data_IF_883452038147
#
_entry.id   IF_883452038147
#
_cell.length_a   1.000
_cell.length_b   1.000
_cell.length_c   1.000
_cell.angle_alpha   90.00
_cell.angle_beta   90.00
_cell.angle_gamma   90.00
#
_symmetry.space_group_name_H-M   'P 1'
#
loop_
_entity.id
_entity.type
_entity.pdbx_description
1 polymer ?
#
# COMPACT_ATOMS: atom_id res chain seq x y z
N UNK A 1 -15.92 12.30 -24.53
CA UNK A 1 -14.82 12.36 -23.39
C UNK A 1 -14.20 13.37 -24.36
N UNK A 2 -13.71 14.74 -23.36
CA UNK A 2 -12.60 15.27 -24.39
C UNK A 2 -11.21 14.99 -24.01
N UNK A 3 -10.51 15.09 -25.00
CA UNK A 3 -9.38 15.02 -25.00
C UNK A 3 -8.27 14.67 -23.59
N UNK A 4 -8.78 15.98 -23.03
CA UNK A 4 -7.76 15.78 -22.03
C UNK A 4 -8.37 14.62 -20.82
N UNK A 5 -9.53 14.28 -21.01
CA UNK A 5 -10.05 13.40 -19.99
C UNK A 5 -9.42 12.09 -20.55
N UNK A 6 -9.60 11.66 -21.58
CA UNK A 6 -9.05 10.89 -22.67
C UNK A 6 -7.91 10.42 -21.94
N UNK A 7 -6.35 11.53 -21.88
CA UNK A 7 -5.17 10.93 -21.69
C UNK A 7 -5.34 11.06 -20.03
N UNK A 8 -5.87 11.21 -19.28
CA UNK A 8 -5.85 10.73 -17.66
C UNK A 8 -6.25 9.33 -17.56
N UNK A 9 -7.69 9.00 -18.34
CA UNK A 9 -7.87 7.73 -18.31
C UNK A 9 -6.78 6.70 -18.76
N UNK A 10 -6.10 6.70 -19.97
CA UNK A 10 -5.11 5.67 -20.15
C UNK A 10 -3.73 6.01 -19.19
N UNK A 11 -3.14 6.47 -18.51
CA UNK A 11 -2.54 6.83 -18.01
C UNK A 11 -2.41 5.89 -16.09
N UNK A 12 -3.73 6.12 -15.46
CA UNK A 12 -4.70 5.13 -15.30
C UNK A 12 -4.51 3.11 -15.39
N UNK A 13 -5.01 3.54 -16.76
CA UNK A 13 -4.80 2.47 -17.66
C UNK A 13 -3.88 1.56 -17.51
N UNK A 14 -2.62 2.55 -17.49
CA UNK A 14 -1.43 1.80 -17.66
C UNK A 14 -0.64 1.38 -16.61
N UNK A 15 -0.70 2.31 -15.43
CA UNK A 15 -0.16 2.08 -14.48
C UNK A 15 -1.10 0.08 -13.42
N UNK A 16 -2.27 0.66 -13.94
CA UNK A 16 -3.19 -0.34 -13.65
C UNK A 16 -2.91 -1.81 -14.26
N UNK A 17 -2.26 -1.85 -15.47
CA UNK A 17 -2.02 -2.73 -16.71
C UNK A 17 -0.70 -3.38 -16.49
N UNK A 18 0.33 -2.88 -15.72
CA UNK A 18 1.69 -3.05 -14.65
C UNK A 18 1.55 -4.49 -14.16
N UNK A 19 0.25 -4.95 -14.08
CA UNK A 19 0.43 -6.17 -13.46
C UNK A 19 0.30 -6.18 -11.46
N UNK A 20 0.38 -7.12 -11.18
CA UNK A 20 0.67 -7.38 -9.61
C UNK A 20 -0.37 -8.64 -9.05
N UNK A 21 -0.12 -9.08 -7.70
CA UNK A 21 -0.80 -9.88 -6.90
C UNK A 21 -2.10 -9.86 -6.73
N UNK A 22 -2.62 -8.21 -6.75
CA UNK A 22 -4.04 -8.03 -6.30
C UNK A 22 -4.38 -8.25 -5.07
N UNK A 23 -3.39 -8.78 -3.69
CA UNK A 23 -3.73 -9.10 -2.96
C UNK A 23 -4.29 -8.38 -1.68
N UNK A 24 -4.99 -7.46 -2.00
CA UNK A 24 -5.81 -6.19 -1.31
C UNK A 24 -7.22 -6.44 -1.54
N UNK A 25 -7.58 -6.22 -2.55
CA UNK A 25 -8.86 -6.44 -3.27
C UNK A 25 -9.30 -8.08 -3.10
N UNK A 26 -8.26 -8.85 -2.82
CA UNK A 26 -8.38 -10.38 -2.76
C UNK A 26 -8.71 -10.84 -1.11
N UNK A 27 -8.16 -10.47 -0.63
CA UNK A 27 -8.75 -10.25 1.30
C UNK A 27 -9.58 -9.66 1.45
N UNK A 28 -10.05 -8.84 0.80
CA UNK A 28 -11.59 -8.04 0.64
C UNK A 28 -12.60 -9.25 0.32
N UNK A 29 -12.45 -9.50 -0.89
CA UNK A 29 -13.16 -10.79 -1.06
C UNK A 29 -13.24 -11.93 -0.64
N UNK A 30 -12.22 -12.10 0.26
CA UNK A 30 -12.32 -13.08 0.93
C UNK A 30 -12.46 -12.91 2.81
N UNK A 31 -12.49 -11.69 3.04
CA UNK A 31 -13.34 -12.00 4.10
C UNK A 31 -14.32 -11.40 4.40
N UNK A 32 -15.26 -10.75 2.83
CA UNK A 32 -16.13 -11.11 2.79
C UNK A 32 -16.82 -12.64 2.86
N UNK A 33 -16.00 -13.59 1.87
CA UNK A 33 -16.79 -14.66 1.75
C UNK A 33 -16.44 -15.44 3.25
N UNK A 34 -16.14 -15.09 4.03
CA UNK A 34 -16.48 -16.11 5.66
C UNK A 34 -17.97 -16.02 5.83
N UNK A 35 -18.43 -14.94 5.16
CA UNK A 35 -19.62 -15.01 6.09
C UNK A 35 -20.95 -14.84 4.72
N UNK A 36 -20.62 -14.71 3.70
CA UNK A 36 -21.70 -14.69 2.33
C UNK A 36 -20.74 -14.81 1.08
N UNK A 37 -21.57 -16.04 0.50
CA UNK A 37 -20.92 -16.39 -1.06
C UNK A 37 -21.33 -15.30 -2.25
N UNK A 38 -22.04 -14.25 -2.10
CA UNK A 38 -22.61 -13.35 -3.30
C UNK A 38 -21.31 -12.39 -3.11
N UNK A 39 -19.81 -12.73 -3.34
CA UNK A 39 -19.01 -11.98 -3.37
C UNK A 39 -19.14 -10.57 -4.61
N UNK A 40 -19.67 -10.88 -5.50
CA UNK A 40 -19.76 -10.04 -6.76
C UNK A 40 -20.24 -8.17 -6.42
N UNK A 41 -21.50 -8.58 -5.31
CA UNK A 41 -21.89 -7.50 -4.78
C UNK A 41 -21.20 -6.53 -4.52
N UNK A 42 -19.55 -6.92 -3.97
CA UNK A 42 -18.68 -5.54 -3.52
C UNK A 42 -17.35 -5.57 -4.29
N UNK A 43 -17.56 -6.03 -5.43
CA UNK A 43 -16.46 -5.86 -6.71
C UNK A 43 -16.35 -4.02 -6.56
N UNK A 44 -17.28 -3.24 -6.56
CA UNK A 44 -17.01 -1.70 -7.09
C UNK A 44 -15.65 -1.75 -5.36
N UNK A 45 -16.42 -1.80 -3.87
CA UNK A 45 -15.08 -1.72 -2.73
C UNK A 45 -13.84 -2.32 -3.02
N UNK A 46 -13.96 -3.55 -3.60
CA UNK A 46 -12.59 -4.04 -3.91
C UNK A 46 -11.82 -3.33 -4.65
N UNK A 47 -12.23 -2.73 -5.76
CA UNK A 47 -11.70 -1.89 -7.00
C UNK A 47 -11.20 -0.80 -6.67
N UNK A 48 -12.52 -0.21 -5.56
CA UNK A 48 -11.77 0.91 -4.72
C UNK A 48 -10.15 0.82 -3.99
N UNK A 49 -9.98 -0.20 -3.52
CA UNK A 49 -8.77 -0.62 -2.52
C UNK A 49 -7.75 -0.73 -3.48
N UNK A 50 -8.17 -1.61 -4.53
CA UNK A 50 -6.92 -1.70 -5.75
C UNK A 50 -6.40 -0.54 -6.13
N UNK A 51 -7.36 0.72 -7.36
CA UNK A 51 -7.42 1.47 -7.54
C UNK A 51 -6.46 2.87 -6.44
N UNK A 52 -7.19 2.36 -5.02
CA UNK A 52 -6.04 3.60 -4.21
C UNK A 52 -5.02 3.12 -4.08
N UNK A 53 -4.80 2.02 -3.74
CA UNK A 53 -2.99 1.20 -3.71
C UNK A 53 -2.10 1.45 -4.83
N UNK A 54 -2.63 1.38 -6.30
CA UNK A 54 -1.75 1.60 -7.69
C UNK A 54 -1.77 3.43 -7.17
N UNK A 55 -2.80 4.41 -6.59
CA UNK A 55 -2.62 5.39 -6.61
C UNK A 55 -1.38 5.69 -5.49
N UNK A 56 -1.25 5.50 -4.68
CA UNK A 56 0.01 5.08 -3.67
C UNK A 56 0.96 5.09 -4.78
N UNK A 57 0.95 4.04 -5.31
CA UNK A 57 2.45 3.38 -6.04
C UNK A 57 3.15 4.50 -6.85
N UNK A 58 1.96 5.16 -7.56
CA UNK A 58 2.36 6.23 -8.55
C UNK A 58 3.33 7.23 -7.68
N UNK A 59 2.06 7.81 -6.78
CA UNK A 59 3.10 8.76 -5.88
C UNK A 59 4.73 8.39 -5.26
N UNK A 60 4.68 7.10 -4.62
CA UNK A 60 5.27 6.91 -4.28
C UNK A 60 6.90 6.74 -5.63
N UNK A 61 6.81 6.31 -6.33
CA UNK A 61 7.37 6.10 -7.79
C UNK A 61 7.99 7.54 -8.39
N UNK A 62 7.01 8.48 -8.05
CA UNK A 62 7.39 10.17 -8.11
C UNK A 62 8.71 10.37 -6.85
N UNK A 63 7.98 10.42 -5.63
CA UNK A 63 8.88 10.61 -4.22
C UNK A 63 10.19 9.98 -4.69
N UNK A 64 10.46 8.99 -4.93
CA UNK A 64 11.07 8.30 -4.90
C UNK A 64 12.30 8.38 -6.25
N UNK A 65 11.99 8.77 -7.14
CA UNK A 65 12.16 8.71 -8.36
C UNK A 65 12.29 7.40 -8.89
N UNK A 66 12.00 6.72 -8.92
CA UNK A 66 12.18 5.32 -9.35
C UNK A 66 11.71 5.11 -10.88
N UNK A 67 12.91 4.45 -11.33
CA UNK A 67 12.53 4.71 -13.38
C UNK A 67 11.49 3.26 -13.45
N UNK A 68 11.72 2.68 -12.50
CA UNK A 68 11.24 0.99 -13.37
C UNK A 68 10.14 0.89 -12.39
N UNK A 69 8.53 -0.23 -12.67
CA UNK A 69 7.97 -0.98 -11.71
C UNK A 69 7.50 -1.78 -12.20
N UNK A 70 7.70 -2.56 -11.50
CA UNK A 70 7.13 -4.49 -12.26
C UNK A 70 7.84 -4.12 -13.80
N UNK A 71 9.44 -4.20 -14.20
CA UNK A 71 9.77 -3.94 -15.27
C UNK A 71 9.12 -3.14 -16.60
N UNK A 72 8.68 -2.12 -16.13
CA UNK A 72 7.98 -1.36 -17.19
C UNK A 72 8.40 0.50 -16.42
N UNK A 73 8.51 1.18 -17.03
CA UNK A 73 8.77 2.17 -16.82
C UNK A 73 7.80 3.07 -15.95
N UNK A 74 8.14 3.86 -14.82
CA UNK A 74 7.01 4.27 -14.19
C UNK A 74 6.46 5.55 -14.77
N UNK A 75 5.11 5.90 -14.53
CA UNK A 75 4.12 6.82 -15.05
C UNK A 75 5.49 8.74 -15.30
N UNK A 76 5.69 8.85 -14.16
CA UNK A 76 6.21 9.86 -14.35
C UNK A 76 7.86 10.21 -15.59
N UNK A 77 8.01 8.62 -15.63
CA UNK A 77 9.18 8.72 -16.93
C UNK A 77 8.39 8.53 -18.19
N UNK A 78 7.48 7.96 -18.20
CA UNK A 78 6.66 7.87 -19.82
C UNK A 78 5.80 8.86 -20.08
N UNK A 79 5.45 9.98 -19.27
CA UNK A 79 5.05 11.52 -19.64
C UNK A 79 6.05 12.53 -18.84
N UNK A 80 5.67 12.92 -17.38
CA UNK A 80 6.00 13.49 -16.24
C UNK A 80 5.78 14.14 -14.63
N UNK A 81 6.20 14.74 -14.48
CA UNK A 81 5.56 15.08 -13.29
C UNK A 81 4.51 15.54 -13.04
N UNK A 82 4.29 16.50 -13.30
CA UNK A 82 2.96 16.97 -13.37
C UNK A 82 1.72 16.22 -13.55
N UNK A 83 1.86 15.55 -14.99
CA UNK A 83 1.31 14.16 -15.04
C UNK A 83 1.21 13.04 -14.55
N UNK A 84 2.08 12.84 -13.71
CA UNK A 84 2.17 11.26 -12.68
C UNK A 84 0.68 12.00 -11.22
N UNK A 85 1.28 13.23 -10.83
CA UNK A 85 0.77 14.25 -9.88
C UNK A 85 -0.68 13.87 -10.59
N UNK A 86 -1.36 14.55 -11.07
CA UNK A 86 -2.55 14.55 -11.91
C UNK A 86 -3.17 13.33 -11.94
N UNK A 87 -2.50 12.40 -12.24
CA UNK A 87 -2.68 10.68 -12.16
C UNK A 87 -3.25 10.51 -10.75
N UNK A 88 -2.67 11.06 -9.71
CA UNK A 88 -2.55 10.25 -8.79
C UNK A 88 -3.78 10.40 -8.27
N UNK A 89 -3.95 11.77 -8.25
CA UNK A 89 -4.93 12.45 -7.37
C UNK A 89 -6.43 12.23 -8.24
N UNK A 90 -6.66 11.84 -9.56
CA UNK A 90 -7.26 11.05 -9.79
C UNK A 90 -8.13 10.33 -9.49
N UNK A 91 -6.75 8.92 -9.14
CA UNK A 91 -7.19 7.63 -9.00
C UNK A 91 -7.66 7.72 -7.63
N UNK A 92 -7.25 8.56 -7.04
CA UNK A 92 -7.44 9.08 -5.27
C UNK A 92 -9.20 9.22 -5.52
N UNK A 93 -9.65 9.98 -6.07
CA UNK A 93 -11.09 10.28 -6.31
C UNK A 93 -11.98 9.52 -6.70
N UNK A 94 -11.12 8.96 -7.56
CA UNK A 94 -12.16 7.03 -8.04
C UNK A 94 -12.20 6.13 -7.16
N UNK A 95 -10.93 5.97 -6.61
CA UNK A 95 -11.15 5.38 -5.24
C UNK A 95 -12.36 5.23 -4.23
N UNK A 96 -12.17 6.72 -4.13
CA UNK A 96 -13.57 7.21 -3.14
C UNK A 96 -14.89 7.31 -3.91
N UNK A 97 -14.90 7.16 -5.00
CA UNK A 97 -15.92 7.14 -5.58
C UNK A 97 -16.75 5.62 -5.67
N UNK A 98 -15.41 4.56 -5.87
CA UNK A 98 -15.77 3.08 -6.06
C UNK A 98 -16.07 2.97 -4.54
N UNK A 99 -15.64 3.33 -3.41
CA UNK A 99 -15.93 2.85 -1.92
C UNK A 99 -17.48 3.02 -1.70
N UNK A 100 -17.62 3.86 -2.59
CA UNK A 100 -19.53 4.75 -1.93
C UNK A 100 -20.73 4.02 -2.73
N UNK A 101 -20.02 2.71 -3.60
CA UNK A 101 -20.96 1.88 -4.16
C UNK A 101 -20.96 0.77 -3.17
N UNK A 102 -20.46 1.37 -1.83
CA UNK A 102 -21.16 -0.22 -0.73
C UNK A 102 -22.19 0.19 -0.86
N UNK A 103 -23.38 -0.50 -0.28
CA UNK A 103 -24.57 -0.91 0.63
C UNK A 103 -24.46 0.18 1.40
N UNK A 104 -25.72 1.38 1.42
CA UNK A 104 -26.18 2.24 1.77
C UNK A 104 -25.83 2.33 3.51
N UNK A 105 -26.38 1.15 3.96
CA UNK A 105 -26.69 0.81 5.17
C UNK A 105 -24.82 0.96 6.12
N UNK A 106 -23.93 0.59 5.31
CA UNK A 106 -22.67 0.27 5.57
C UNK A 106 -21.83 1.51 5.31
N UNK A 107 -21.99 2.21 4.57
CA UNK A 107 -21.65 3.79 3.56
C UNK A 107 -20.79 4.25 4.85
N UNK A 108 -21.29 4.57 5.56
CA UNK A 108 -20.71 5.54 6.93
C UNK A 108 -19.23 5.10 8.06
N UNK A 109 -19.90 3.77 8.03
CA UNK A 109 -18.62 3.14 8.94
C UNK A 109 -17.51 2.67 7.82
N UNK A 110 -18.05 1.61 6.21
CA UNK A 110 -16.48 2.02 5.36
C UNK A 110 -15.34 3.21 5.15
N UNK A 111 -16.94 4.21 4.73
CA UNK A 111 -15.95 5.68 4.26
C UNK A 111 -14.80 6.06 5.65
N UNK A 112 -15.26 6.02 6.68
CA UNK A 112 -14.27 6.07 8.30
C UNK A 112 -13.16 5.16 8.07
N UNK A 113 -13.73 4.02 8.17
CA UNK A 113 -12.59 3.49 8.25
C UNK A 113 -11.55 3.58 7.00
N UNK A 114 -12.23 3.41 5.70
CA UNK A 114 -11.48 3.64 4.22
C UNK A 114 -10.64 4.69 4.27
N UNK A 115 -11.29 6.03 4.70
CA UNK A 115 -10.82 7.80 4.95
C UNK A 115 -9.68 7.69 6.21
N UNK A 116 -9.93 7.13 7.31
CA UNK A 116 -8.67 6.93 8.12
C UNK A 116 -7.49 6.23 7.87
N UNK A 117 -7.41 5.34 6.99
CA UNK A 117 -6.66 4.32 6.60
C UNK A 117 -5.59 4.89 5.78
N UNK A 118 -6.54 5.60 5.09
CA UNK A 118 -6.13 6.53 3.68
C UNK A 118 -4.48 7.57 4.20
N UNK A 119 -5.61 8.05 5.39
CA UNK A 119 -4.02 9.13 6.40
C UNK A 119 -3.47 8.54 7.13
N UNK A 120 -3.65 7.55 8.06
CA UNK A 120 -2.42 6.47 8.15
C UNK A 120 -1.58 6.06 7.09
N UNK A 121 -1.74 5.73 6.09
CA UNK A 121 -1.16 5.81 4.71
C UNK A 121 -0.05 6.62 4.48
N UNK A 122 -0.42 8.10 4.35
CA UNK A 122 0.11 9.47 4.29
C UNK A 122 1.05 9.61 5.49
N UNK A 123 0.59 9.11 6.56
CA UNK A 123 1.58 9.19 8.00
C UNK A 123 2.98 8.50 7.60
N UNK A 124 2.44 7.03 6.95
CA UNK A 124 3.66 5.83 7.56
C UNK A 124 4.34 6.58 5.91
N UNK A 125 3.97 7.01 4.76
CA UNK A 125 4.81 7.48 3.70
C UNK A 125 5.60 9.20 4.17
N UNK A 126 4.81 9.64 5.19
CA UNK A 126 6.18 10.89 5.78
C UNK A 126 7.11 10.29 6.61
N UNK A 127 6.67 9.30 7.65
CA UNK A 127 7.75 8.87 8.19
C UNK A 127 9.43 7.81 7.68
N UNK A 128 9.17 6.96 6.62
CA UNK A 128 9.82 6.93 5.22
C UNK A 128 10.50 7.94 4.44
N UNK A 129 10.04 8.78 4.44
CA UNK A 129 10.62 9.99 3.86
C UNK A 129 11.40 10.90 5.06
N UNK A 130 11.41 10.83 5.71
CA UNK A 130 12.01 11.59 6.90
C UNK A 130 12.98 10.63 7.38
N UNK A 131 13.16 9.23 7.45
CA UNK A 131 13.86 8.70 7.90
C UNK A 131 14.96 8.36 6.93
N UNK A 132 14.96 8.33 5.93
CA UNK A 132 16.32 9.00 4.86
C UNK A 132 16.95 9.58 5.49
N UNK A 133 17.09 10.67 5.54
CA UNK A 133 17.30 11.86 6.54
C UNK A 133 18.16 11.53 7.80
N UNK A 134 17.68 10.70 8.41
CA UNK A 134 18.06 10.50 9.78
C UNK A 134 19.16 9.18 10.25
N UNK A 135 19.73 9.06 10.86
CA UNK A 135 20.69 7.87 11.77
C UNK A 135 20.46 7.43 12.88
N UNK A 136 19.10 8.07 13.59
CA UNK A 136 18.77 7.63 14.73
C UNK A 136 17.55 6.61 14.96
N UNK A 137 16.94 6.09 13.60
CA UNK A 137 15.79 5.35 13.39
C UNK A 137 15.74 4.30 14.34
N UNK A 138 14.89 4.05 15.37
CA UNK A 138 14.79 3.01 16.26
C UNK A 138 13.74 1.67 15.80
N UNK A 139 14.05 0.71 15.76
CA UNK A 139 12.89 -0.20 15.92
C UNK A 139 11.61 -0.50 15.25
N UNK A 140 11.08 0.63 17.15
CA UNK A 140 9.41 0.90 17.33
C UNK A 140 9.31 1.83 15.72
N UNK A 141 10.15 2.71 15.61
CA UNK A 141 9.38 3.74 15.03
C UNK A 141 9.20 2.54 13.35
N UNK A 142 10.38 1.85 12.98
CA UNK A 142 10.90 1.43 11.77
C UNK A 142 9.37 0.55 11.56
N UNK A 143 9.54 -0.49 12.66
CA UNK A 143 7.93 -0.76 12.67
C UNK A 143 6.14 0.04 13.02
N UNK A 144 6.24 0.83 13.06
CA UNK A 144 5.46 2.16 13.36
C UNK A 144 5.18 2.19 11.56
N UNK A 145 6.69 2.48 11.01
CA UNK A 145 6.15 3.15 9.76
C UNK A 145 5.74 2.29 8.66
N UNK A 146 6.03 1.55 9.02
CA UNK A 146 5.70 -0.16 8.38
C UNK A 146 3.81 -0.53 8.18
N UNK A 147 3.92 -0.40 9.29
CA UNK A 147 2.18 -0.71 9.81
C UNK A 147 1.63 0.67 9.09
N UNK A 148 1.71 1.56 9.59
CA UNK A 148 0.82 2.58 8.93
C UNK A 148 0.93 2.59 7.32
N UNK A 149 2.22 2.91 6.91
CA UNK A 149 2.95 2.95 5.20
C UNK A 149 1.88 1.44 4.50
N UNK A 150 2.06 -0.08 5.04
CA UNK A 150 1.57 -0.97 4.25
C UNK A 150 0.69 -1.76 5.10
N UNK A 151 0.66 -2.11 6.61
CA UNK A 151 -0.11 -3.30 7.37
C UNK A 151 -1.32 -2.84 7.19
N UNK A 152 -1.77 -1.45 7.50
CA UNK A 152 -3.19 -0.59 7.61
C UNK A 152 -4.10 -1.26 6.57
N UNK A 153 -3.72 -0.51 5.10
CA UNK A 153 -4.86 -0.80 3.90
C UNK A 153 -4.87 -2.72 3.61
N UNK A 154 -4.21 -3.36 4.13
CA UNK A 154 -4.29 -5.10 4.04
C UNK A 154 -5.30 -5.19 5.07
N UNK A 155 -5.10 -4.82 6.84
CA UNK A 155 -5.83 -4.61 7.60
C UNK A 155 -7.52 -4.11 7.18
N UNK A 156 -7.66 -2.98 6.27
CA UNK A 156 -8.81 -2.15 6.46
C UNK A 156 -9.59 -3.41 5.19
N UNK A 157 -8.57 -3.67 4.07
CA UNK A 157 -9.31 -4.54 3.18
C UNK A 157 -10.07 -6.14 4.02
N UNK A 158 -9.53 -6.66 4.66
CA UNK A 158 -10.21 -7.35 5.43
C UNK A 158 -11.60 -7.16 6.11
N UNK A 159 -11.17 -6.20 6.92
CA UNK A 159 -12.75 -5.91 7.84
C UNK A 159 -13.24 -4.96 7.49
N UNK A 160 -13.56 -4.15 5.77
CA UNK A 160 -14.48 -4.06 5.41
C UNK A 160 -15.39 -4.97 4.41
N UNK A 161 -14.43 -5.88 4.19
CA UNK A 161 -14.87 -6.98 3.66
C UNK A 161 -16.09 -8.20 4.43
N UNK A 162 -15.74 -7.92 6.20
CA UNK A 162 -16.57 -8.39 6.89
C UNK A 162 -17.98 -7.61 7.25
N UNK A 163 -17.54 -6.47 7.61
CA UNK A 163 -18.58 -5.48 7.63
C UNK A 163 -19.60 -5.24 6.52
N UNK A 164 -19.05 -5.51 5.33
CA UNK A 164 -20.28 -5.48 4.43
C UNK A 164 -20.75 -6.84 4.11
N UNK A 165 -20.50 -7.63 4.42
CA UNK A 165 -21.00 -9.24 4.51
C UNK A 165 -21.85 -9.64 6.28
N UNK A 166 -22.36 -8.26 6.78
CA UNK A 166 -22.82 -8.41 8.04
C UNK A 166 -22.38 -8.90 9.28
N UNK A 167 -20.92 -9.36 9.09
CA UNK A 167 -20.47 -9.78 10.44
C UNK A 167 -20.34 -8.85 11.69
N UNK A 168 -20.24 -9.54 12.97
CA UNK A 168 -20.04 -9.19 13.98
C UNK A 168 -18.74 -8.02 14.36
N UNK A 169 -18.95 -6.93 14.70
CA UNK A 169 -18.11 -5.88 15.29
C UNK A 169 -16.82 -6.40 15.98
N UNK A 170 -17.13 -7.59 16.69
CA UNK A 170 -15.63 -8.40 17.16
C UNK A 170 -15.15 -8.94 16.25
N UNK A 171 -15.79 -9.88 15.11
CA UNK A 171 -14.88 -10.53 14.57
C UNK A 171 -14.66 -9.29 13.03
N UNK A 172 -15.07 -8.17 12.97
CA UNK A 172 -14.63 -7.42 11.74
C UNK A 172 -13.16 -6.83 12.76
N UNK A 173 -13.13 -6.92 14.08
CA UNK A 173 -11.81 -6.30 14.35
C UNK A 173 -10.88 -7.24 14.56
N UNK A 174 -11.25 -8.86 14.53
CA UNK A 174 -10.02 -9.58 14.53
C UNK A 174 -9.54 -9.75 13.24
N UNK A 175 -10.57 -10.12 12.28
CA UNK A 175 -9.53 -9.47 10.78
C UNK A 175 -9.22 -8.50 10.73
N UNK A 176 -9.14 -7.30 11.25
CA UNK A 176 -8.23 -5.90 11.23
C UNK A 176 -7.12 -6.65 11.57
N UNK A 177 -6.89 -7.00 12.82
CA UNK A 177 -5.84 -7.45 13.37
C UNK A 177 -5.41 -8.21 12.67
N UNK A 178 -5.89 -9.43 12.54
CA UNK A 178 -4.99 -10.71 11.53
C UNK A 178 -4.57 -9.55 10.15
N UNK A 179 -5.52 -8.96 9.46
CA UNK A 179 -4.72 -8.18 8.41
C UNK A 179 -3.77 -7.18 8.95
N UNK A 180 -3.66 -6.82 10.02
CA UNK A 180 -2.19 -5.90 10.57
C UNK A 180 -1.35 -6.81 10.78
N UNK A 181 -0.83 -8.01 11.55
CA UNK A 181 -0.07 -8.81 11.65
C UNK A 181 0.48 -9.38 10.45
N UNK A 182 -0.25 -9.66 9.62
CA UNK A 182 0.19 -10.08 8.27
C UNK A 182 0.55 -9.18 7.29
N UNK A 183 0.53 -7.97 7.77
CA UNK A 183 0.84 -6.72 6.41
C UNK A 183 2.09 -6.23 6.88
N UNK A 184 2.50 -6.46 8.54
CA UNK A 184 4.02 -6.48 9.20
C UNK A 184 4.96 -7.13 8.86
N UNK A 185 4.45 -8.43 8.95
CA UNK A 185 5.31 -9.57 8.98
C UNK A 185 5.18 -9.60 7.17
N UNK A 186 4.80 -8.93 6.45
CA UNK A 186 4.70 -9.31 4.69
C UNK A 186 6.02 -8.14 4.77
N UNK A 187 5.64 -7.17 4.76
CA UNK A 187 7.09 -5.88 4.78
C UNK A 187 8.33 -6.41 5.38
N UNK A 188 8.57 -7.07 6.88
CA UNK A 188 9.70 -7.91 7.25
C UNK A 188 10.23 -8.93 6.28
N UNK A 189 9.17 -9.76 5.76
CA UNK A 189 9.78 -10.57 4.75
C UNK A 189 10.09 -9.84 3.84
N UNK A 190 9.75 -8.64 3.22
CA UNK A 190 10.16 -8.09 1.76
C UNK A 190 11.69 -7.37 1.65
N UNK A 191 11.84 -6.54 2.93
CA UNK A 191 12.87 -6.10 3.69
C UNK A 191 13.99 -7.35 4.05
N UNK A 192 13.60 -8.56 3.89
CA UNK A 192 14.54 -9.18 4.23
C UNK A 192 14.89 -10.19 2.98
N UNK A 193 14.22 -10.35 2.13
CA UNK A 193 14.04 -10.86 0.69
C UNK A 193 15.16 -9.36 0.03
N UNK A 194 15.32 -8.35 0.29
CA UNK A 194 16.06 -7.31 -0.86
C UNK A 194 17.15 -7.58 -0.09
N UNK A 195 17.50 -8.23 0.76
CA UNK A 195 19.21 -8.20 1.72
C UNK A 195 19.50 -9.82 0.83
N UNK A 196 18.80 -10.74 1.18
CA UNK A 196 18.96 -12.30 1.07
C UNK A 196 18.64 -12.83 0.17
N UNK A 197 17.22 -12.44 -0.52
CA UNK A 197 16.55 -12.88 -2.15
C UNK A 197 17.41 -13.48 -3.12
N UNK A 198 16.61 -14.32 -3.69
CA UNK A 198 17.49 -14.82 -5.02
C UNK A 198 16.64 -14.01 -5.89
N UNK A 199 17.91 -13.05 -6.51
CA UNK A 199 17.28 -12.34 -7.77
C UNK A 199 16.50 -12.97 -9.20
N UNK A 200 16.74 -13.98 -9.06
CA UNK A 200 15.53 -14.55 -10.30
C UNK A 200 14.29 -14.91 -9.76
N UNK A 201 14.15 -15.12 -8.40
CA UNK A 201 12.51 -15.92 -7.71
C UNK A 201 11.90 -14.29 -7.19
N UNK A 202 12.93 -13.11 -6.73
CA UNK A 202 12.32 -12.16 -5.97
C UNK A 202 11.99 -11.24 -6.82
N UNK A 203 12.77 -11.48 -8.61
CA UNK A 203 12.36 -9.91 -9.46
C UNK A 203 12.45 -8.95 -9.60
N UNK A 204 13.35 -8.63 -8.52
CA UNK A 204 14.02 -7.00 -8.21
C UNK A 204 15.57 -7.54 -8.17
N UNK A 205 16.44 -6.00 -8.24
CA UNK A 205 17.88 -6.36 -7.77
C UNK A 205 18.00 -5.95 -6.00
N UNK A 206 18.81 -6.99 -6.22
CA UNK A 206 19.09 -7.41 -4.36
C UNK A 206 20.23 -5.98 -4.19
N UNK A 207 19.20 -5.24 -2.66
CA UNK A 207 19.96 -4.25 -2.15
C UNK A 207 19.97 -3.02 -2.70
N UNK A 208 18.27 -2.77 -3.21
CA UNK A 208 18.03 -1.66 -4.01
C UNK A 208 17.29 -0.76 -2.90
N UNK A 209 16.79 -1.02 -1.83
CA UNK A 209 16.59 -0.15 -0.44
C UNK A 209 17.68 0.05 0.35
N UNK A 210 18.97 -0.64 0.29
CA UNK A 210 20.07 0.16 0.82
C UNK A 210 21.01 1.66 0.03
N UNK A 211 21.06 0.95 -1.78
CA UNK A 211 21.58 1.82 -2.70
C UNK A 211 20.18 3.20 -2.45
N UNK A 212 19.46 3.19 -2.23
CA UNK A 212 18.32 3.73 -1.92
C UNK A 212 18.31 5.02 -1.27
N UNK A 213 19.44 4.70 0.16
CA UNK A 213 19.33 5.09 1.71
C UNK A 213 18.44 4.67 2.59
N UNK A 214 17.12 3.82 1.91
CA UNK A 214 16.17 3.80 2.94
C UNK A 214 16.37 2.71 4.18
N UNK A 215 15.97 3.40 5.33
CA UNK A 215 15.90 2.59 6.64
C UNK A 215 14.81 1.04 6.93
N UNK A 216 15.06 0.23 6.32
CA UNK A 216 14.46 -1.07 6.26
C UNK A 216 14.81 -1.60 7.71
N UNK A 217 14.24 -2.60 8.06
CA UNK A 217 14.56 -3.60 9.10
C UNK A 217 16.33 -3.75 9.34
N UNK A 218 16.43 -4.29 8.67
CA UNK A 218 18.02 -4.43 8.45
C UNK A 218 19.10 -3.76 8.50
N UNK A 219 19.41 -2.92 8.28
CA UNK A 219 20.38 -1.89 8.15
C UNK A 219 19.53 -1.28 10.06
N UNK A 220 18.40 -0.67 10.36
CA UNK A 220 17.78 0.12 11.57
C UNK A 220 18.65 -1.07 12.62
N UNK A 221 18.15 -2.49 12.75
CA UNK A 221 18.62 -3.30 13.94
C UNK A 221 19.82 -3.31 13.99
N UNK A 222 20.69 -3.79 12.36
CA UNK A 222 21.88 -3.70 12.35
C UNK A 222 23.07 -2.40 13.10
N UNK A 223 22.21 -1.00 13.23
CA UNK A 223 22.48 0.09 13.21
C UNK A 223 22.60 -0.18 15.23
N UNK A 224 21.61 -0.63 15.67
CA UNK A 224 21.56 -0.40 16.98
C UNK A 224 22.40 -1.93 17.93
N UNK A 225 22.64 -3.28 16.82
CA UNK A 225 23.51 -3.63 17.62
C UNK A 225 24.79 -3.57 17.49
N UNK A 226 25.44 -2.84 16.66
CA UNK A 226 26.86 -2.70 16.37
C UNK A 226 27.44 -1.32 16.98
N UNK A 227 26.52 -0.63 16.92
CA UNK A 227 27.22 1.03 16.90
C UNK A 227 27.36 1.38 18.70
N UNK A 228 27.19 0.93 19.46
CA UNK A 228 27.12 1.11 21.04
C UNK A 228 28.74 0.32 21.30
N UNK A 229 29.15 -0.48 20.44
CA UNK A 229 30.59 -1.02 20.98
C UNK A 229 31.65 -0.41 19.91
N UNK A 230 31.37 0.25 18.95
CA UNK A 230 32.68 1.53 18.76
C UNK A 230 32.84 2.95 19.24
N UNK A 231 32.24 2.98 20.56
CA UNK A 231 32.26 4.17 20.99
C UNK A 231 34.04 3.91 21.87
N UNK A 232 35.04 3.88 20.93
CA UNK A 232 36.69 4.42 21.96
C UNK A 232 37.12 5.26 21.08
#
# INVERSE_FOLDING_TARGET
LSSAASDVYKRQEYILSLGGKRIRPVLMLMGYNLYREDVASIYDPATAIEVYHNHTLLHDDLMDRSDVRRGKPTVHKVWNDNTAVLSGDAMLILAFRYMTGCPQEHLKEVMDLFSLTTLEICEGQQLDMEFESRCDVTEDEYIEMIRLKTAVLLAASLKIGAILAGATAEDAENLYHFGMHIGVAFQLQDDLLDVYGDPEVFGKKIGGDILCNKKTYMPVSYTHLTLPTIRL
#
